data_IF_827788086369
#
_entry.id   IF_827788086369
#
_cell.length_a   1.000
_cell.length_b   1.000
_cell.length_c   1.000
_cell.angle_alpha   90.00
_cell.angle_beta   90.00
_cell.angle_gamma   90.00
#
_symmetry.space_group_name_H-M   'P 1'
#
loop_
_entity.id
_entity.type
_entity.pdbx_description
1 polymer ?
#
# COMPACT_ATOMS: atom_id res chain seq x y z
N UNK A 1 30.33 -8.44 -5.87
CA UNK A 1 29.08 -9.63 -5.65
C UNK A 1 27.98 -8.49 -6.44
N UNK A 2 27.23 -9.44 -7.28
CA UNK A 2 26.03 -8.46 -7.83
C UNK A 2 24.99 -8.45 -6.86
N UNK A 3 24.35 -7.58 -6.32
CA UNK A 3 23.73 -7.60 -5.36
C UNK A 3 21.83 -8.15 -5.89
N UNK A 4 21.49 -9.15 -5.48
CA UNK A 4 19.82 -9.21 -6.46
C UNK A 4 19.06 -8.37 -5.88
N UNK A 5 19.27 -7.88 -4.30
CA UNK A 5 17.75 -6.86 -4.01
C UNK A 5 18.61 -5.74 -4.05
N UNK A 6 17.61 -4.56 -4.85
CA UNK A 6 18.40 -3.11 -3.90
C UNK A 6 17.27 -2.33 -3.28
N UNK A 7 17.78 -1.46 -2.54
CA UNK A 7 16.81 -0.84 -1.54
C UNK A 7 16.84 0.72 -2.02
N UNK A 8 15.68 0.99 -2.72
CA UNK A 8 16.50 2.64 -3.06
C UNK A 8 15.10 3.83 -2.07
N UNK A 9 16.03 4.70 -0.76
CA UNK A 9 15.18 5.49 0.05
C UNK A 9 15.50 4.41 1.35
N UNK A 10 15.70 5.50 1.80
CA UNK A 10 16.28 4.91 3.72
C UNK A 10 15.81 5.80 4.52
N UNK A 11 14.24 6.19 3.91
CA UNK A 11 13.32 6.66 4.81
C UNK A 11 12.98 5.66 5.96
N UNK A 12 11.76 6.31 6.75
CA UNK A 12 11.04 5.61 7.40
C UNK A 12 10.11 3.98 6.62
N UNK A 13 9.94 3.91 5.70
CA UNK A 13 9.10 3.20 5.07
C UNK A 13 10.87 2.09 4.35
N UNK A 14 11.61 2.97 4.23
CA UNK A 14 12.85 1.94 3.61
C UNK A 14 13.66 1.50 4.65
N UNK A 15 13.66 2.24 5.92
CA UNK A 15 14.44 1.26 6.85
C UNK A 15 13.74 0.15 7.30
N UNK A 16 12.07 0.08 7.33
CA UNK A 16 11.12 -1.10 7.28
C UNK A 16 11.27 -2.00 6.75
N UNK A 17 11.42 -1.92 5.25
CA UNK A 17 11.68 -2.63 4.56
C UNK A 17 13.18 -3.46 4.38
N UNK A 18 14.53 -2.44 4.97
CA UNK A 18 15.45 -3.30 5.33
C UNK A 18 15.08 -3.89 6.69
N UNK A 19 14.67 -3.66 7.99
CA UNK A 19 14.61 -4.89 9.06
C UNK A 19 13.98 -5.96 8.67
N UNK A 20 12.95 -5.75 7.10
CA UNK A 20 12.50 -7.05 7.30
C UNK A 20 13.17 -8.08 5.81
N UNK A 21 14.38 -7.67 5.00
CA UNK A 21 15.40 -8.24 4.55
C UNK A 21 16.47 -9.05 5.37
N UNK A 22 16.88 -8.16 6.36
CA UNK A 22 17.83 -8.26 7.32
C UNK A 22 17.41 -9.57 8.29
N UNK A 23 15.50 -9.84 8.35
CA UNK A 23 15.02 -10.66 9.23
C UNK A 23 15.54 -12.12 7.91
N UNK A 24 14.94 -11.32 6.99
CA UNK A 24 15.34 -12.70 5.91
C UNK A 24 16.52 -13.21 5.75
N UNK A 25 17.61 -12.50 5.86
CA UNK A 25 18.91 -12.99 5.91
C UNK A 25 19.61 -12.47 4.92
N UNK A 26 19.19 -11.24 4.15
CA UNK A 26 19.12 -10.46 2.96
C UNK A 26 20.48 -8.86 2.87
N UNK A 27 20.88 -9.45 2.46
CA UNK A 27 21.54 -7.98 2.44
C UNK A 27 21.94 -7.30 1.02
N UNK A 28 20.64 -6.29 0.89
CA UNK A 28 20.84 -5.45 -0.10
C UNK A 28 21.73 -4.60 -0.45
N UNK A 29 21.55 -3.96 -1.52
CA UNK A 29 22.26 -2.80 -2.11
C UNK A 29 21.58 -1.20 -1.67
N UNK A 30 21.51 -0.58 -0.99
CA UNK A 30 21.47 0.57 -0.62
C UNK A 30 21.39 1.78 -1.76
N UNK A 31 20.44 2.49 -1.70
CA UNK A 31 20.48 3.95 -2.75
C UNK A 31 20.11 4.63 -1.60
N UNK A 32 20.39 6.02 -1.53
CA UNK A 32 19.69 7.43 -0.78
C UNK A 32 20.51 8.42 -1.28
N UNK A 33 19.66 9.49 -1.57
CA UNK A 33 20.27 10.54 -1.89
C UNK A 33 21.00 11.68 -0.60
N UNK A 34 20.60 10.97 0.54
CA UNK A 34 21.59 11.14 2.12
C UNK A 34 22.75 10.92 2.44
N UNK A 35 23.97 11.54 1.35
CA UNK A 35 25.48 10.57 1.87
C UNK A 35 25.69 10.72 2.84
N UNK A 36 24.54 10.95 4.11
CA UNK A 36 24.94 10.79 5.60
C UNK A 36 24.75 9.56 6.35
N UNK A 37 24.14 8.88 5.53
CA UNK A 37 23.57 7.40 5.71
C UNK A 37 24.61 6.28 5.22
N UNK A 38 25.46 6.59 4.24
CA UNK A 38 26.59 5.88 3.78
C UNK A 38 27.25 5.60 5.10
N UNK A 39 27.78 6.77 6.18
CA UNK A 39 28.65 6.18 7.92
C UNK A 39 27.34 5.40 8.63
N UNK A 40 26.00 5.43 8.37
CA UNK A 40 25.39 4.57 8.65
C UNK A 40 25.12 3.53 8.84
N UNK A 41 25.31 3.32 6.87
CA UNK A 41 25.09 1.95 6.59
C UNK A 41 26.67 1.14 6.17
N UNK A 42 27.71 1.95 7.00
CA UNK A 42 28.91 1.44 6.15
C UNK A 42 29.44 -0.14 5.80
N UNK A 43 28.62 -0.88 6.37
CA UNK A 43 28.74 -2.14 6.28
C UNK A 43 27.79 -2.64 4.87
N UNK A 44 27.20 -1.63 4.34
CA UNK A 44 26.61 -2.01 2.88
C UNK A 44 26.57 -1.45 1.52
N UNK A 45 26.53 -1.84 0.63
CA UNK A 45 27.03 -1.46 -0.58
C UNK A 45 26.03 0.03 -0.89
N UNK A 46 26.26 1.07 -0.73
CA UNK A 46 25.96 2.16 -0.82
C UNK A 46 26.20 3.15 -1.96
N UNK A 47 25.17 3.18 -2.69
CA UNK A 47 25.34 4.16 -4.10
C UNK A 47 24.17 5.79 -3.86
N UNK A 48 24.75 6.89 -3.92
CA UNK A 48 24.10 8.36 -4.09
C UNK A 48 23.30 7.88 -5.16
N UNK A 49 23.50 7.57 -6.41
CA UNK A 49 22.54 7.18 -7.35
C UNK A 49 22.07 6.26 -7.64
N UNK A 50 21.05 5.86 -7.59
CA UNK A 50 20.30 4.47 -8.48
C UNK A 50 21.11 4.36 -9.70
N UNK A 51 21.52 4.77 -10.97
CA UNK A 51 22.08 4.77 -11.96
C UNK A 51 23.41 4.37 -11.79
N UNK A 52 24.35 4.48 -10.64
CA UNK A 52 25.27 4.30 -10.04
C UNK A 52 25.30 2.54 -10.26
N UNK A 53 24.52 2.18 -9.51
CA UNK A 53 24.54 0.67 -9.35
C UNK A 53 24.63 -0.17 -10.30
N UNK A 54 25.92 -1.19 -10.08
CA UNK A 54 26.50 -2.11 -10.92
C UNK A 54 25.54 -3.13 -10.58
N UNK A 55 25.94 -4.31 -11.57
CA UNK A 55 25.24 -5.60 -11.81
C UNK A 55 23.49 -5.59 -12.32
N UNK A 56 23.45 -6.98 -11.89
CA UNK A 56 22.21 -7.41 -12.42
C UNK A 56 21.27 -7.23 -10.94
N UNK A 57 20.07 -6.98 -11.07
CA UNK A 57 19.10 -6.45 -9.78
C UNK A 57 18.06 -7.58 -9.75
N UNK A 58 17.70 -8.43 -9.10
CA UNK A 58 16.47 -9.31 -9.61
C UNK A 58 15.31 -8.55 -8.90
N UNK A 59 15.51 -8.04 -7.89
CA UNK A 59 14.25 -7.40 -6.95
C UNK A 59 14.78 -5.66 -6.53
N UNK A 60 13.88 -4.99 -6.67
CA UNK A 60 13.93 -3.80 -6.38
C UNK A 60 12.83 -2.99 -5.56
N UNK A 61 13.04 -2.77 -3.88
CA UNK A 61 12.21 -1.93 -3.49
C UNK A 61 12.38 -0.33 -3.20
N UNK A 62 11.26 0.17 -3.97
CA UNK A 62 11.85 2.08 -3.92
C UNK A 62 10.37 2.57 -3.12
N UNK A 63 10.87 3.10 -1.92
CA UNK A 63 10.85 3.85 -0.97
C UNK A 63 10.56 5.51 -0.42
N UNK A 64 10.60 5.83 -1.84
CA UNK A 64 11.22 7.91 -2.17
C UNK A 64 10.16 8.30 -2.29
N UNK A 65 9.85 9.52 -2.66
CA UNK A 65 9.27 10.22 -2.75
C UNK A 65 8.18 10.25 -4.21
N UNK A 66 6.49 9.85 -3.79
CA UNK A 66 5.90 8.93 -5.35
C UNK A 66 6.16 9.73 -6.37
N UNK A 67 6.88 11.00 -6.58
CA UNK A 67 6.95 12.34 -7.90
C UNK A 67 8.28 11.25 -8.48
N UNK A 68 9.25 10.66 -8.14
CA UNK A 68 10.06 9.80 -8.64
C UNK A 68 9.73 8.50 -8.99
N UNK A 69 9.33 7.46 -8.14
CA UNK A 69 8.51 6.27 -8.43
C UNK A 69 9.21 6.13 -9.69
N UNK A 70 7.80 6.95 -11.16
CA UNK A 70 7.90 6.17 -12.20
C UNK A 70 9.32 6.22 -12.88
N UNK A 71 10.21 7.11 -12.86
CA UNK A 71 11.38 7.51 -13.29
C UNK A 71 12.30 6.30 -12.88
N UNK A 72 12.81 5.99 -11.73
CA UNK A 72 13.03 4.57 -10.65
C UNK A 72 12.98 3.44 -11.08
N UNK A 73 11.53 3.49 -11.13
CA UNK A 73 10.83 1.87 -11.57
C UNK A 73 10.84 1.83 -13.21
N UNK A 74 11.13 2.65 -14.12
CA UNK A 74 11.37 2.68 -15.65
C UNK A 74 13.37 2.08 -15.62
N UNK A 75 13.94 3.00 -15.11
CA UNK A 75 14.98 2.31 -14.79
C UNK A 75 15.39 0.86 -14.82
N UNK A 76 14.99 0.45 -13.54
CA UNK A 76 14.84 -0.63 -13.17
C UNK A 76 14.27 -2.07 -13.92
N UNK A 77 12.77 -2.00 -14.25
CA UNK A 77 12.04 -2.42 -15.22
C UNK A 77 12.88 -2.63 -16.47
N UNK A 78 13.54 -1.53 -17.27
CA UNK A 78 13.80 -1.74 -18.14
C UNK A 78 15.20 -3.10 -18.33
N UNK A 79 15.84 -3.01 -17.24
CA UNK A 79 17.09 -4.40 -16.90
C UNK A 79 16.20 -5.27 -16.65
N UNK A 80 14.88 -5.68 -16.23
CA UNK A 80 14.42 -7.14 -15.99
C UNK A 80 13.89 -7.40 -14.89
N UNK A 81 14.43 -6.36 -14.13
CA UNK A 81 14.05 -6.27 -12.24
C UNK A 81 13.15 -6.15 -11.76
N UNK A 82 12.48 -7.15 -11.01
CA UNK A 82 11.06 -6.82 -10.52
C UNK A 82 10.98 -5.74 -9.49
N UNK A 83 10.32 -4.82 -9.94
CA UNK A 83 10.20 -3.74 -8.94
C UNK A 83 8.96 -3.26 -8.28
N UNK A 84 9.12 -3.33 -6.85
CA UNK A 84 8.14 -3.14 -5.59
C UNK A 84 8.14 -1.24 -5.32
N UNK A 85 7.07 -0.79 -5.79
CA UNK A 85 6.85 0.80 -5.73
C UNK A 85 6.19 0.97 -4.76
N UNK A 86 6.69 1.36 -3.75
CA UNK A 86 5.60 2.01 -2.20
C UNK A 86 4.39 3.32 -2.58
N UNK A 87 3.63 3.11 -1.82
CA UNK A 87 2.09 3.91 -2.20
C UNK A 87 2.32 5.12 -2.21
N UNK A 88 1.78 6.13 -2.51
CA UNK A 88 0.96 5.72 -3.56
C UNK A 88 2.05 5.97 -5.12
N UNK A 89 2.35 4.54 -5.95
CA UNK A 89 3.21 4.34 -7.18
C UNK A 89 3.55 5.56 -7.99
N UNK A 90 2.52 6.74 -7.83
CA UNK A 90 2.60 7.98 -9.01
C UNK A 90 1.85 8.90 -7.97
N UNK A 91 2.32 10.30 -8.49
CA UNK A 91 1.36 11.38 -7.98
C UNK A 91 0.11 11.44 -9.27
N UNK A 92 0.23 11.20 -10.25
CA UNK A 92 -0.46 11.06 -11.69
C UNK A 92 -0.70 8.85 -11.73
N UNK A 93 -2.30 9.28 -12.25
CA UNK A 93 -2.64 8.02 -13.00
C UNK A 93 -1.85 8.14 -14.59
N UNK A 94 -1.86 9.13 -15.47
CA UNK A 94 -1.08 9.47 -16.77
C UNK A 94 0.18 8.45 -16.26
N UNK A 95 1.08 9.05 -15.56
CA UNK A 95 2.43 9.06 -15.24
C UNK A 95 2.78 7.44 -15.17
N UNK A 96 1.88 6.97 -14.37
CA UNK A 96 1.42 5.38 -13.46
C UNK A 96 1.21 4.46 -15.12
N UNK A 97 0.36 5.16 -15.52
CA UNK A 97 -0.30 4.33 -16.82
C UNK A 97 1.02 4.35 -17.91
N UNK A 98 1.31 5.21 -18.14
CA UNK A 98 2.52 4.96 -19.46
C UNK A 98 3.54 4.00 -18.76
N UNK A 99 3.80 3.98 -16.98
CA UNK A 99 4.85 3.29 -16.70
C UNK A 99 4.26 1.58 -17.36
N UNK A 100 2.98 1.19 -17.08
CA UNK A 100 2.33 0.00 -17.12
C UNK A 100 1.71 -0.36 -18.46
N UNK A 101 1.77 0.90 -19.62
CA UNK A 101 2.09 0.56 -20.55
C UNK A 101 3.15 -0.03 -21.25
N UNK A 102 4.29 0.51 -21.05
CA UNK A 102 5.67 0.22 -20.97
C UNK A 102 5.93 -1.27 -21.02
N UNK A 103 6.16 -1.70 -19.89
CA UNK A 103 6.23 -2.72 -18.75
C UNK A 103 5.30 -3.71 -18.55
N UNK A 104 4.01 -3.55 -18.75
CA UNK A 104 2.84 -4.63 -18.27
C UNK A 104 2.64 -4.76 -16.44
N UNK A 105 2.19 -5.30 -16.32
CA UNK A 105 1.41 -5.34 -14.98
C UNK A 105 2.76 -6.38 -14.14
N UNK A 106 3.49 -7.39 -14.65
CA UNK A 106 4.72 -8.16 -14.11
C UNK A 106 6.01 -7.87 -15.19
N UNK A 107 6.76 -7.15 -14.37
CA UNK A 107 7.51 -7.46 -13.27
C UNK A 107 7.33 -6.05 -12.28
N UNK A 108 5.76 -5.43 -12.17
CA UNK A 108 5.77 -4.21 -11.31
C UNK A 108 4.82 -4.46 -10.18
N UNK A 109 5.04 -4.17 -9.07
CA UNK A 109 4.05 -4.03 -7.79
C UNK A 109 3.95 -3.11 -7.13
N UNK A 110 2.99 -2.77 -6.65
CA UNK A 110 2.32 -1.78 -5.64
C UNK A 110 2.15 -1.81 -4.09
N UNK A 111 3.07 -1.59 -3.17
CA UNK A 111 2.79 -1.88 -1.85
C UNK A 111 1.37 -2.04 -1.20
N UNK A 112 0.90 -2.87 -0.92
CA UNK A 112 0.06 -2.74 0.20
C UNK A 112 0.05 -3.85 0.94
N UNK A 113 0.44 -3.42 2.28
CA UNK A 113 0.62 -4.37 3.58
C UNK A 113 -0.74 -4.65 3.97
N UNK A 114 -1.80 -3.62 4.66
CA UNK A 114 -3.03 -4.23 4.95
C UNK A 114 -3.64 -5.64 4.10
N UNK A 115 -3.42 -5.82 2.88
CA UNK A 115 -3.38 -7.15 2.42
C UNK A 115 -3.00 -8.46 3.19
N UNK A 116 -1.81 -8.75 3.51
CA UNK A 116 -1.86 -9.72 4.59
C UNK A 116 -2.30 -9.27 6.27
N UNK A 117 -3.01 -8.55 6.65
CA UNK A 117 -4.01 -8.32 7.17
C UNK A 117 -4.68 -9.73 7.50
N UNK A 118 -4.89 -10.20 9.12
CA UNK A 118 -5.26 -11.42 9.85
C UNK A 118 -6.78 -10.45 9.72
N UNK A 119 -6.91 -9.88 9.74
CA UNK A 119 -8.69 -9.23 9.99
C UNK A 119 -9.10 -9.88 8.07
N UNK A 120 -8.14 -9.60 7.23
CA UNK A 120 -8.85 -9.92 5.85
C UNK A 120 -8.23 -11.21 5.34
N UNK A 121 -7.22 -11.63 6.01
CA UNK A 121 -6.80 -13.23 5.34
C UNK A 121 -8.09 -13.89 5.07
N UNK A 122 -7.65 -14.34 4.38
CA UNK A 122 -8.78 -15.62 3.89
C UNK A 122 -9.97 -15.34 3.88
N UNK A 123 -10.42 -13.88 3.72
CA UNK A 123 -12.23 -13.08 3.79
C UNK A 123 -12.45 -13.05 2.46
N UNK A 124 -13.45 -13.53 2.40
CA UNK A 124 -14.12 -13.62 0.71
C UNK A 124 -15.88 -13.28 1.12
N UNK A 125 -15.87 -11.98 1.14
CA UNK A 125 -17.21 -11.71 1.15
C UNK A 125 -18.27 -11.69 0.22
N UNK A 126 -19.39 -12.42 0.39
CA UNK A 126 -20.46 -12.10 -0.51
C UNK A 126 -21.41 -10.76 -1.02
N UNK A 127 -21.05 -10.00 -2.16
CA UNK A 127 -21.47 -8.83 -2.34
C UNK A 127 -22.83 -8.96 -2.27
N UNK A 128 -23.26 -10.17 -2.75
CA UNK A 128 -25.11 -10.29 -2.72
C UNK A 128 -25.83 -9.86 -1.01
N UNK A 129 -24.77 -9.98 -0.17
CA UNK A 129 -25.52 -10.13 1.36
C UNK A 129 -25.26 -8.82 1.72
N UNK A 130 -24.12 -8.03 1.31
CA UNK A 130 -23.23 -6.70 1.96
C UNK A 130 -24.56 -5.84 1.59
N UNK A 131 -25.09 -5.13 2.85
CA UNK A 131 -25.97 -3.73 3.03
C UNK A 131 -25.30 -2.55 2.81
N UNK A 132 -23.92 -2.49 3.51
CA UNK A 132 -23.36 -1.02 3.55
C UNK A 132 -21.79 -1.58 4.20
N UNK A 133 -20.78 -0.38 3.93
CA UNK A 133 -19.80 -0.79 4.70
C UNK A 133 -19.24 0.44 4.99
N UNK A 134 -19.00 0.35 6.50
CA UNK A 134 -18.16 1.93 7.71
C UNK A 134 -16.68 1.70 7.74
N UNK A 135 -16.17 2.41 7.26
CA UNK A 135 -14.65 2.45 7.45
C UNK A 135 -14.16 3.43 8.74
N UNK A 136 -13.57 3.23 9.55
CA UNK A 136 -12.60 4.28 9.96
C UNK A 136 -11.26 3.82 9.99
N UNK A 137 -10.46 4.85 9.06
CA UNK A 137 -8.49 5.16 9.27
C UNK A 137 -8.49 6.28 10.11
N UNK A 138 -8.64 6.11 11.50
CA UNK A 138 -8.63 7.58 12.48
C UNK A 138 -6.96 7.50 13.07
N UNK A 139 -6.01 7.97 13.04
CA UNK A 139 -4.62 7.76 13.07
C UNK A 139 -4.52 9.02 13.80
N UNK A 140 -3.65 9.04 14.97
CA UNK A 140 -3.25 10.28 15.73
C UNK A 140 -1.89 10.66 15.55
N UNK A 141 -1.22 9.87 14.29
CA UNK A 141 -0.03 11.11 13.79
C UNK A 141 -0.02 12.05 12.35
N UNK A 142 0.51 12.51 11.84
CA UNK A 142 0.33 13.09 10.29
C UNK A 142 1.10 12.14 9.28
N UNK A 143 0.87 12.78 8.00
CA UNK A 143 1.52 12.03 6.95
C UNK A 143 1.90 13.17 6.13
N UNK A 144 2.11 13.19 4.51
CA UNK A 144 3.05 13.60 4.23
C UNK A 144 2.07 14.58 2.94
N UNK A 145 0.73 14.41 2.48
CA UNK A 145 0.55 15.00 1.83
C UNK A 145 -1.35 15.30 1.89
N UNK A 146 -2.26 14.69 2.76
CA UNK A 146 -3.26 14.60 3.55
C UNK A 146 -3.74 13.07 3.88
N UNK A 147 -5.15 13.17 5.08
CA UNK A 147 -5.57 11.89 5.06
C UNK A 147 -5.75 10.80 4.03
N UNK A 148 -6.37 11.74 3.05
CA UNK A 148 -6.75 10.82 1.79
C UNK A 148 -6.18 9.97 0.89
N UNK A 149 -4.89 10.67 0.63
CA UNK A 149 -3.52 10.37 -0.01
C UNK A 149 -2.79 9.19 0.89
N UNK A 150 -2.81 10.06 2.08
CA UNK A 150 -1.68 8.78 2.64
C UNK A 150 -2.12 7.53 3.63
N UNK A 151 -3.62 7.61 4.06
CA UNK A 151 -4.45 6.64 4.87
C UNK A 151 -5.20 6.12 4.17
N UNK A 152 -6.52 6.78 3.17
CA UNK A 152 -7.22 6.25 2.77
C UNK A 152 -6.92 5.02 1.46
N UNK A 153 -5.96 5.32 0.68
CA UNK A 153 -5.21 4.65 -0.25
C UNK A 153 -5.46 2.97 0.46
N UNK A 154 -5.16 2.58 1.55
CA UNK A 154 -4.83 1.30 2.36
C UNK A 154 -6.75 0.74 2.18
N UNK A 155 -7.40 1.39 2.36
CA UNK A 155 -9.17 0.63 2.66
C UNK A 155 -9.47 0.70 1.30
N UNK A 156 -9.27 2.00 0.65
CA UNK A 156 -9.55 2.22 -1.16
C UNK A 156 -8.77 0.83 -2.07
N UNK A 157 -7.69 0.31 -1.38
CA UNK A 157 -7.29 -1.27 -1.72
C UNK A 157 -7.53 -2.59 -1.60
N UNK A 158 -7.89 -2.28 -0.42
CA UNK A 158 -9.06 -3.49 0.22
C UNK A 158 -10.42 -3.45 -0.14
N UNK A 159 -10.88 -2.10 -0.51
CA UNK A 159 -12.05 -2.46 -1.10
C UNK A 159 -12.11 -3.13 -2.65
N UNK A 160 -11.58 -2.88 -3.50
CA UNK A 160 -11.18 -3.34 -4.68
C UNK A 160 -10.94 -4.97 -4.26
N UNK A 161 -9.93 -4.90 -3.93
CA UNK A 161 -9.38 -6.20 -3.40
C UNK A 161 -10.58 -7.11 -2.79
N UNK A 162 -11.43 -7.09 -1.91
CA UNK A 162 -12.52 -7.73 -1.43
C UNK A 162 -13.59 -7.44 -1.98
N UNK A 163 -14.07 -6.27 -3.04
CA UNK A 163 -15.75 -6.92 -3.73
C UNK A 163 -15.21 -6.53 -5.13
N UNK A 164 -14.59 -5.51 -5.02
CA UNK A 164 -14.19 -5.04 -6.74
C UNK A 164 -14.73 -3.77 -7.01
N UNK A 165 -14.85 -3.31 -8.20
CA UNK A 165 -15.05 -2.26 -8.63
C UNK A 165 -15.69 -1.06 -7.17
N UNK A 166 -15.67 0.04 -7.66
CA UNK A 166 -16.31 1.27 -6.64
C UNK A 166 -16.21 2.62 -7.60
N UNK A 167 -16.93 3.17 -6.94
CA UNK A 167 -17.01 4.66 -7.56
C UNK A 167 -17.17 5.93 -6.15
N UNK A 168 -15.96 6.49 -6.51
CA UNK A 168 -16.43 7.90 -5.33
C UNK A 168 -17.57 9.07 -5.97
N UNK A 169 -18.13 8.91 -4.84
CA UNK A 169 -19.23 9.92 -5.26
C UNK A 169 -18.72 11.14 -4.26
N UNK A 170 -18.78 11.07 -3.15
CA UNK A 170 -18.64 12.61 -2.53
C UNK A 170 -17.10 12.07 -1.38
N UNK A 171 -16.24 13.57 -1.47
CA UNK A 171 -15.79 13.89 -0.70
C UNK A 171 -15.89 15.03 0.36
N UNK A 172 -15.82 15.10 1.90
CA UNK A 172 -16.47 15.52 2.54
C UNK A 172 -15.15 15.99 3.53
N UNK A 173 -14.70 17.28 3.55
CA UNK A 173 -13.55 17.79 4.50
C UNK A 173 -14.34 18.47 5.81
N UNK A 174 -13.95 17.78 6.73
CA UNK A 174 -14.35 18.07 8.28
C UNK A 174 -13.36 18.90 9.16
N UNK A 175 -12.88 20.40 8.95
CA UNK A 175 -11.79 20.85 9.58
C UNK A 175 -10.51 20.45 8.39
N UNK A 176 -9.56 20.79 9.39
CA UNK A 176 -7.99 20.87 8.95
C UNK A 176 -7.68 18.74 8.48
N UNK A 177 -8.08 18.39 9.17
CA UNK A 177 -7.17 16.37 9.15
C UNK A 177 -7.95 15.20 9.14
N UNK A 178 -9.69 16.12 9.00
CA UNK A 178 -10.47 14.91 8.53
C UNK A 178 -11.43 15.19 7.64
N UNK A 179 -11.23 13.89 7.19
CA UNK A 179 -12.68 13.46 5.30
C UNK A 179 -13.40 12.66 5.45
N UNK A 180 -14.29 12.77 4.84
CA UNK A 180 -15.75 11.61 4.85
C UNK A 180 -15.84 11.32 3.28
N UNK A 181 -15.34 10.26 2.62
CA UNK A 181 -15.75 10.19 1.60
C UNK A 181 -16.74 8.80 1.54
N UNK A 182 -17.29 9.23 0.63
CA UNK A 182 -18.59 8.14 0.15
C UNK A 182 -19.10 8.06 -0.98
N UNK A 183 -18.86 6.45 -1.54
CA UNK A 183 -19.53 6.02 -2.67
C UNK A 183 -20.21 4.82 -2.82
N UNK A 184 -20.13 4.41 -3.66
CA UNK A 184 -20.21 2.90 -3.81
C UNK A 184 -20.51 2.04 -4.13
N UNK A 185 -20.02 0.43 -3.88
CA UNK A 185 -19.26 -0.32 -4.53
C UNK A 185 -19.98 -1.24 -5.57
N UNK A 186 -19.95 -1.89 -6.35
CA UNK A 186 -20.49 -2.85 -7.31
C UNK A 186 -21.58 -1.90 -7.77
N UNK A 187 -21.86 -0.29 -7.80
CA UNK A 187 -22.56 0.49 -8.10
C UNK A 187 -23.88 0.22 -7.26
N UNK A 188 -24.14 -0.03 -6.31
CA UNK A 188 -25.23 -0.69 -5.51
C UNK A 188 -24.92 -0.57 -3.57
N UNK A 189 -23.30 -0.87 -3.52
CA UNK A 189 -23.59 -1.22 -2.26
C UNK A 189 -23.06 0.43 -1.70
N UNK A 190 -23.63 0.93 -0.69
CA UNK A 190 -22.98 2.00 -0.35
C UNK A 190 -21.54 1.88 0.45
N UNK A 191 -20.68 2.59 0.36
CA UNK A 191 -19.52 3.13 1.59
C UNK A 191 -19.71 4.39 1.96
N UNK A 192 -19.13 4.56 3.20
CA UNK A 192 -18.22 5.42 3.89
C UNK A 192 -16.75 5.44 5.02
N UNK A 193 -16.07 5.88 4.44
CA UNK A 193 -14.81 6.02 4.24
C UNK A 193 -14.53 7.09 5.49
N UNK A 194 -14.29 7.27 6.53
CA UNK A 194 -13.88 8.27 7.61
C UNK A 194 -12.27 8.24 7.54
N UNK A 195 -11.25 9.05 7.69
CA UNK A 195 -9.83 9.08 7.65
C UNK A 195 -9.44 10.48 8.34
N UNK A 196 -8.63 10.19 9.06
CA UNK A 196 -8.22 11.39 10.03
C UNK A 196 -6.52 11.49 10.54
N UNK A 197 -6.03 12.96 10.37
CA UNK A 197 -4.61 12.37 10.97
C UNK A 197 -5.31 12.88 12.43
N UNK A 198 -4.07 13.16 13.29
CA UNK A 198 -4.28 13.75 14.98
C UNK A 198 -5.30 13.73 15.52
N UNK A 199 -6.06 12.44 15.58
CA UNK A 199 -7.38 12.09 15.93
C UNK A 199 -6.89 11.36 17.31
N UNK A 200 -7.73 12.37 18.36
CA UNK A 200 -7.28 11.27 19.76
C UNK A 200 -7.58 10.26 19.98
N UNK A 201 -8.46 9.32 19.62
CA UNK A 201 -8.47 7.99 19.54
C UNK A 201 -8.24 7.24 18.16
N UNK A 202 -6.87 6.43 18.20
CA UNK A 202 -7.06 5.72 16.87
C UNK A 202 -8.02 4.82 16.76
N UNK A 203 -8.45 4.48 15.05
CA UNK A 203 -9.59 3.30 15.18
C UNK A 203 -9.05 2.97 13.60
N UNK A 204 -8.85 2.31 13.57
CA UNK A 204 -8.72 1.26 12.50
C UNK A 204 -9.63 -0.30 12.26
N UNK A 205 -10.83 0.54 11.81
CA UNK A 205 -11.85 -1.04 11.61
C UNK A 205 -12.68 -0.38 10.71
N UNK A 206 -12.91 -2.00 10.36
CA UNK A 206 -14.33 -1.70 9.21
C UNK A 206 -15.66 -2.51 9.73
N UNK A 207 -16.79 -2.01 9.72
CA UNK A 207 -18.31 -2.47 9.95
C UNK A 207 -18.89 -2.67 8.37
N UNK A 208 -18.82 -4.58 8.71
CA UNK A 208 -19.77 -4.38 7.02
C UNK A 208 -21.28 -5.06 7.84
N UNK A 209 -22.28 -4.34 7.01
CA UNK A 209 -23.37 -4.71 7.71
C UNK A 209 -23.77 -5.69 6.31
N UNK A 210 -24.45 -6.81 6.73
CA UNK A 210 -25.13 -7.71 5.72
C UNK A 210 -26.26 -8.38 5.88
N UNK A 211 -27.00 -8.82 5.30
CA UNK A 211 -27.97 -9.75 5.86
C UNK A 211 -28.34 -10.94 6.39
N UNK A 212 -26.80 -11.40 6.90
CA UNK A 212 -26.93 -12.64 7.63
C UNK A 212 -26.41 -12.00 9.26
N UNK A 213 -25.94 -10.45 9.37
CA UNK A 213 -25.80 -9.67 10.45
C UNK A 213 -24.20 -8.99 10.47
N UNK A 214 -23.02 -9.06 11.57
CA UNK A 214 -22.57 -7.93 11.38
C UNK A 214 -21.17 -8.32 11.15
N UNK A 215 -20.18 -8.00 10.34
CA UNK A 215 -19.18 -8.49 9.94
C UNK A 215 -17.71 -7.08 10.23
N UNK A 216 -17.17 -7.42 11.63
CA UNK A 216 -16.38 -5.98 12.29
C UNK A 216 -14.65 -6.86 11.63
N UNK A 217 -13.86 -5.73 10.87
CA UNK A 217 -12.53 -6.27 10.81
C UNK A 217 -11.81 -4.92 11.63
N UNK A 218 -10.86 -5.95 12.47
CA UNK A 218 -10.25 -4.98 13.48
C UNK A 218 -8.63 -4.72 12.80
N UNK A 219 -8.08 -4.14 12.51
CA UNK A 219 -6.97 -4.09 12.11
C UNK A 219 -5.87 -3.41 13.04
N UNK A 220 -6.42 -3.08 14.18
CA UNK A 220 -5.11 -2.58 15.01
C UNK A 220 -5.27 -3.71 16.20
N UNK A 221 -6.03 -4.84 16.17
CA UNK A 221 -5.92 -5.82 16.72
C UNK A 221 -5.53 -7.19 15.83
N UNK A 222 -5.71 -6.68 14.05
CA UNK A 222 -5.77 -7.79 13.65
C UNK A 222 -6.25 -9.27 13.66
N UNK A 223 -7.95 -8.73 13.98
CA UNK A 223 -9.02 -9.83 13.98
C UNK A 223 -9.85 -9.10 13.45
N UNK A 224 -10.56 -10.33 13.06
CA UNK A 224 -12.08 -10.71 12.22
C UNK A 224 -12.97 -11.14 13.26
N UNK A 225 -14.05 -10.47 13.51
CA UNK A 225 -15.40 -10.86 13.71
C UNK A 225 -16.53 -10.58 13.09
N UNK A 226 -17.03 -11.98 13.24
CA UNK A 226 -18.75 -11.99 12.60
C UNK A 226 -19.55 -12.19 13.52
N UNK A 227 -20.70 -11.64 13.63
CA UNK A 227 -21.53 -11.57 14.81
C UNK A 227 -21.57 -11.70 16.03
N UNK A 228 -20.42 -11.06 16.27
CA UNK A 228 -19.81 -11.00 17.66
C UNK A 228 -18.40 -11.71 17.69
N UNK A 229 -18.95 -12.97 17.30
CA UNK A 229 -17.75 -14.37 17.55
C UNK A 229 -16.33 -13.37 16.87
N UNK A 230 -15.02 -14.52 17.20
CA UNK A 230 -13.92 -14.14 16.72
C UNK A 230 -13.54 -15.56 15.83
N UNK A 231 -13.19 -14.73 14.62
CA UNK A 231 -13.42 -16.07 13.54
C UNK A 231 -11.98 -15.68 13.33
N UNK A 232 -11.01 -14.60 12.84
CA UNK A 232 -9.25 -15.30 12.80
C UNK A 232 -8.96 -13.91 13.50
N UNK A 233 -7.78 -14.44 13.80
CA UNK A 233 -6.77 -13.16 15.00
C UNK A 233 -5.20 -13.48 14.87
N UNK A 234 -4.58 -12.18 14.94
CA UNK A 234 -2.97 -12.69 15.03
C UNK A 234 -2.80 -13.89 15.24
N UNK A 235 -2.17 -14.29 14.02
CA UNK A 235 -0.71 -15.04 14.55
C UNK A 235 0.82 -14.36 14.57
N UNK A 236 1.50 -14.87 15.37
CA UNK A 236 3.35 -14.46 15.26
C UNK A 236 3.68 -13.80 13.92
N UNK A 237 2.83 -14.03 12.92
CA UNK A 237 3.42 -13.65 11.82
C UNK A 237 3.38 -11.57 11.52
N UNK A 238 4.35 -11.27 10.70
CA UNK A 238 4.08 -9.97 10.45
C UNK A 238 4.29 -9.66 9.17
N UNK A 239 2.58 -8.53 9.15
CA UNK A 239 2.45 -8.08 7.50
C UNK A 239 3.37 -7.79 6.80
N UNK A 240 4.49 -7.24 7.04
CA UNK A 240 5.43 -6.65 6.10
C UNK A 240 6.37 -7.52 5.74
N UNK A 241 6.92 -7.97 6.45
CA UNK A 241 7.82 -9.62 6.69
C UNK A 241 7.31 -10.55 5.31
N UNK A 242 5.59 -10.98 5.72
CA UNK A 242 5.29 -11.67 4.49
C UNK A 242 4.80 -10.82 3.05
N UNK A 243 4.51 -9.61 3.26
CA UNK A 243 4.69 -8.87 1.94
C UNK A 243 6.26 -8.87 1.14
N UNK A 244 7.18 -8.90 1.81
CA UNK A 244 8.75 -8.45 1.35
C UNK A 244 8.98 -9.86 1.36
N UNK A 245 8.68 -10.99 1.50
CA UNK A 245 8.82 -12.53 1.29
C UNK A 245 8.29 -13.08 -0.40
N UNK A 246 7.08 -12.43 -0.32
CA UNK A 246 6.24 -12.87 -1.62
C UNK A 246 6.77 -12.06 -2.48
N UNK A 247 7.53 -10.86 -2.45
CA UNK A 247 8.18 -10.19 -3.26
C UNK A 247 9.46 -10.79 -4.19
N UNK A 248 10.39 -11.14 -2.90
CA UNK A 248 11.35 -11.93 -3.43
C UNK A 248 10.89 -13.12 -3.57
N UNK A 249 10.27 -13.82 -3.16
CA UNK A 249 10.04 -15.44 -4.17
C UNK A 249 8.96 -15.14 -5.96
N UNK A 250 9.00 -14.06 -5.69
CA UNK A 250 8.14 -13.41 -7.02
C UNK A 250 6.79 -14.21 -7.10
N UNK A 251 5.71 -13.94 -6.07
CA UNK A 251 4.80 -14.84 -5.72
C UNK A 251 3.77 -13.49 -5.35
N UNK A 252 4.56 -11.83 -5.11
CA UNK A 252 3.94 -10.86 -5.43
C UNK A 252 2.43 -10.68 -5.81
N UNK A 253 1.47 -10.09 -5.60
CA UNK A 253 0.17 -10.21 -6.34
C UNK A 253 0.30 -9.26 -7.33
N UNK A 254 -0.44 -9.88 -8.92
CA UNK A 254 -0.32 -10.03 -10.40
C UNK A 254 -1.12 -8.36 -10.19
N UNK A 255 -2.44 -8.28 -9.33
CA UNK A 255 -3.29 -7.46 -9.26
C UNK A 255 -3.05 -6.08 -9.02
N UNK A 256 -1.90 -6.22 -8.18
CA UNK A 256 -1.83 -4.29 -7.28
C UNK A 256 -2.08 -3.52 -8.54
N UNK A 257 -1.45 -3.39 -9.67
CA UNK A 257 -1.12 -2.52 -10.68
C UNK A 257 -2.72 -2.24 -11.03
N UNK A 258 -2.90 -2.99 -11.32
CA UNK A 258 -4.62 -2.54 -11.93
C UNK A 258 -5.43 -2.08 -10.63
N UNK A 259 -4.96 -2.51 -9.23
CA UNK A 259 -5.64 -2.09 -8.38
C UNK A 259 -5.24 -0.64 -8.23
N UNK A 260 -4.03 -0.26 -7.96
CA UNK A 260 -3.08 1.16 -8.44
C UNK A 260 -3.30 1.61 -9.12
N UNK A 261 -3.99 1.96 -10.71
CA UNK A 261 -4.40 2.71 -11.56
C UNK A 261 -6.46 2.99 -11.16
N UNK A 262 -6.62 2.20 -10.78
CA UNK A 262 -8.34 2.42 -10.66
C UNK A 262 -7.68 2.94 -9.42
N UNK A 263 -7.49 2.78 -8.29
CA UNK A 263 -7.43 4.13 -7.50
C UNK A 263 -6.90 5.27 -7.60
N UNK A 264 -6.10 5.47 -8.18
CA UNK A 264 -5.33 6.89 -8.85
C UNK A 264 -5.95 7.61 -9.56
N UNK A 265 -6.96 7.12 -10.42
CA UNK A 265 -7.97 7.25 -11.51
C UNK A 265 -9.60 7.90 -10.42
N UNK A 266 -9.66 6.79 -9.60
CA UNK A 266 -10.74 7.57 -8.45
C UNK A 266 -10.50 9.12 -7.61
N UNK A 267 -8.85 8.53 -7.26
CA UNK A 267 -8.60 9.53 -6.51
C UNK A 267 -8.69 11.44 -7.17
N UNK A 268 -8.52 11.21 -8.92
CA UNK A 268 -7.99 11.63 -9.17
C UNK A 268 -9.12 12.41 -9.73
N UNK A 269 -10.51 12.27 -9.85
CA UNK A 269 -11.36 12.72 -10.00
C UNK A 269 -12.24 13.59 -8.69
N UNK A 270 -11.59 13.80 -8.10
CA UNK A 270 -11.78 14.27 -6.30
C UNK A 270 -11.12 15.52 -6.37
N UNK A 271 -9.59 15.52 -6.98
CA UNK A 271 -9.01 16.78 -7.20
C UNK A 271 -7.42 16.74 -6.17
N UNK A 272 -6.15 17.05 -6.71
CA UNK A 272 -5.46 16.95 -5.28
C UNK A 272 -5.32 17.88 -4.32
N UNK A 273 -6.42 19.11 -4.09
CA UNK A 273 -6.67 20.07 -3.89
C UNK A 273 -7.45 20.34 -2.66
N UNK A 274 -8.01 18.89 -2.42
CA UNK A 274 -9.00 18.47 -0.71
C UNK A 274 -8.63 19.50 0.18
#
# INVERSE_FOLDING_TARGET
>A
MSSAVVLVGLGNMGRKYLNKLLELNIKPTLCDLNLELQREFSDFPFYHSYRDIKGNSSTVFVAINPQFHPEVAQYFLSKGAFVLLEKPPALSYIDFARLVENFGNHPLGVSEIERYSFAVRNFKPDPHKVKSVVINRLNGGEGYINPVWDLAWHDLYLLLHLFGEFEIKTVERKGDFYYTIRGEILKSIPFELNVAWNYPKVNRSWTISTSDGEIVLDFLNERRLENGKLVSFREEKDKLYEMVKDCLDKKYDTLSVQRALFILKELEKIGKNL
#
